data_IF_227713977539
#
_entry.id   IF_227713977539
#
_cell.length_a   1.000
_cell.length_b   1.000
_cell.length_c   1.000
_cell.angle_alpha   90.00
_cell.angle_beta   90.00
_cell.angle_gamma   90.00
#
_symmetry.space_group_name_H-M   'P 1'
#
loop_
_entity.id
_entity.type
_entity.pdbx_description
1 polymer ?
#
# COMPACT_ATOMS: atom_id res chain seq x y z
N UNK A 1 33.94 -2.91 15.60
CA UNK A 1 32.24 -3.53 16.30
C UNK A 1 31.65 -2.35 16.73
N UNK A 2 31.01 -1.64 15.81
CA UNK A 2 29.68 -0.92 16.22
C UNK A 2 28.31 -1.20 16.98
N UNK A 3 28.30 -1.49 18.45
CA UNK A 3 27.38 -1.70 18.68
C UNK A 3 25.84 -0.96 18.65
N UNK A 4 25.15 -1.58 17.63
CA UNK A 4 24.25 -0.95 17.45
C UNK A 4 23.42 -1.10 18.80
N UNK A 5 22.84 0.36 19.62
CA UNK A 5 22.34 0.13 20.32
C UNK A 5 20.48 0.15 19.75
N UNK A 6 20.13 -1.09 20.07
CA UNK A 6 18.23 -1.69 19.41
C UNK A 6 18.00 -1.10 20.58
N UNK A 7 17.07 0.26 20.15
CA UNK A 7 16.31 0.53 21.29
C UNK A 7 15.29 -0.44 22.01
N UNK A 8 14.85 -0.14 23.08
CA UNK A 8 14.02 -1.19 23.19
C UNK A 8 12.60 -1.47 22.55
N UNK A 9 12.47 -2.59 22.41
CA UNK A 9 11.14 -2.71 21.62
C UNK A 9 10.19 -2.37 22.42
N UNK A 10 9.29 -1.07 21.71
CA UNK A 10 8.24 -0.76 22.58
C UNK A 10 6.88 -2.14 22.44
N UNK A 11 6.60 -2.48 23.74
CA UNK A 11 5.59 -3.79 23.34
C UNK A 11 4.55 -3.11 22.42
N UNK A 12 4.31 -4.25 21.49
CA UNK A 12 3.04 -3.05 20.32
C UNK A 12 1.84 -3.79 20.66
N UNK A 13 1.14 -2.53 21.38
CA UNK A 13 0.15 -2.76 21.72
C UNK A 13 -0.96 -2.58 20.71
N UNK A 14 -1.64 -3.93 20.61
CA UNK A 14 -2.90 -4.00 19.58
C UNK A 14 -4.07 -2.84 19.55
N UNK A 15 -4.81 -2.70 18.81
CA UNK A 15 -6.05 -1.58 18.61
C UNK A 15 -7.05 -2.31 19.72
N UNK A 16 -7.64 -1.79 20.61
CA UNK A 16 -8.94 -2.02 20.92
C UNK A 16 -10.07 -3.04 20.21
N UNK A 17 -10.06 -2.99 18.90
CA UNK A 17 -11.50 -3.09 18.18
C UNK A 17 -10.43 -3.77 16.90
N UNK A 18 -9.18 -4.19 16.99
CA UNK A 18 -8.80 -5.03 16.29
C UNK A 18 -9.12 -6.29 15.47
N UNK A 19 -9.41 -5.96 13.96
CA UNK A 19 -10.24 -7.41 13.45
C UNK A 19 -9.48 -8.24 12.79
N UNK A 20 -8.10 -7.97 13.19
CA UNK A 20 -7.27 -9.24 12.71
C UNK A 20 -6.95 -9.96 13.59
N UNK A 21 -6.23 -11.46 13.54
CA UNK A 21 -5.76 -12.65 14.62
C UNK A 21 -4.06 -11.62 15.75
N UNK A 22 -4.19 -11.55 16.66
CA UNK A 22 -3.15 -10.89 17.41
C UNK A 22 -1.75 -11.89 17.01
N UNK A 23 -1.92 -12.61 16.41
CA UNK A 23 -0.45 -13.21 16.10
C UNK A 23 -0.26 -12.46 14.13
N UNK A 24 -0.96 -12.32 13.40
CA UNK A 24 -0.92 -11.44 12.38
C UNK A 24 -1.04 -10.45 12.01
N UNK A 25 -1.51 -9.86 13.26
CA UNK A 25 -1.26 -8.01 13.29
C UNK A 25 -0.14 -8.19 13.58
N UNK A 26 0.60 -8.79 14.86
CA UNK A 26 2.19 -8.79 14.86
C UNK A 26 3.35 -8.82 13.99
N UNK A 27 2.81 -9.42 13.24
CA UNK A 27 3.84 -10.04 11.71
C UNK A 27 3.51 -8.55 10.53
N UNK A 28 2.12 -8.37 10.72
CA UNK A 28 1.94 -7.28 9.10
C UNK A 28 2.56 -5.67 9.94
N UNK A 29 2.45 -5.68 11.49
CA UNK A 29 2.81 -4.71 12.18
C UNK A 29 4.64 -4.12 11.54
N UNK A 30 5.00 -5.11 11.45
CA UNK A 30 6.61 -5.09 11.07
C UNK A 30 6.66 -4.49 9.77
N UNK A 31 5.86 -4.11 8.80
CA UNK A 31 6.22 -4.33 7.16
C UNK A 31 5.65 -2.28 7.08
N UNK A 32 6.11 -1.96 6.06
CA UNK A 32 6.06 -0.83 5.44
C UNK A 32 4.68 -0.60 4.38
N UNK A 33 3.85 0.32 5.19
CA UNK A 33 2.47 0.61 4.47
C UNK A 33 1.97 2.15 3.79
N UNK A 34 2.08 2.67 2.61
CA UNK A 34 1.81 3.68 3.00
C UNK A 34 0.33 4.67 2.98
N UNK A 35 0.09 5.25 3.29
CA UNK A 35 -0.75 5.61 4.76
C UNK A 35 -1.52 7.25 4.20
N UNK A 36 -1.23 7.39 3.42
CA UNK A 36 -1.46 9.14 3.12
C UNK A 36 -0.65 9.30 1.20
N UNK A 37 -1.31 9.99 0.46
CA UNK A 37 -0.92 11.04 -0.50
C UNK A 37 0.21 11.96 -0.21
N UNK A 38 1.31 11.83 -0.17
CA UNK A 38 2.12 13.40 0.53
C UNK A 38 1.77 14.92 0.22
N UNK A 39 1.06 15.17 -0.57
CA UNK A 39 0.29 16.64 -0.87
C UNK A 39 -1.12 16.78 -0.34
N UNK A 40 -1.78 15.23 0.34
CA UNK A 40 -2.87 15.90 1.42
C UNK A 40 -2.37 16.35 2.87
N UNK A 41 -1.50 15.78 3.37
CA UNK A 41 -0.53 16.75 4.59
C UNK A 41 -0.13 17.45 4.51
N UNK A 42 -0.83 19.01 4.42
CA UNK A 42 0.32 19.90 4.39
C UNK A 42 -0.12 21.23 5.85
N UNK A 43 -0.82 21.50 6.01
CA UNK A 43 -1.58 22.99 7.17
C UNK A 43 -1.89 22.24 8.33
N UNK A 44 -2.83 20.76 8.13
CA UNK A 44 -3.58 20.68 8.70
C UNK A 44 -3.43 18.84 9.67
N UNK A 45 -3.55 18.27 10.91
CA UNK A 45 -3.12 17.27 10.98
C UNK A 45 -4.04 16.25 9.95
N UNK A 46 -3.87 15.09 9.23
CA UNK A 46 -5.04 13.95 8.61
C UNK A 46 -5.01 12.86 9.68
N UNK A 47 -5.86 12.84 9.60
CA UNK A 47 -6.56 10.73 10.31
C UNK A 47 -6.47 10.32 9.38
N UNK A 48 -5.81 9.11 9.77
CA UNK A 48 -5.52 7.81 8.63
C UNK A 48 -5.36 6.72 9.73
N UNK A 49 -5.43 5.68 8.91
CA UNK A 49 -5.95 3.89 9.98
C UNK A 49 -5.14 3.00 9.38
N UNK A 50 -3.85 2.55 9.64
CA UNK A 50 -3.24 1.15 9.54
C UNK A 50 -3.59 -0.22 10.32
N UNK A 51 -3.90 -1.46 10.38
CA UNK A 51 -3.84 -1.97 10.75
C UNK A 51 -4.89 -2.01 12.21
N UNK A 52 -5.94 -1.34 11.86
CA UNK A 52 -7.00 -0.84 12.77
C UNK A 52 -6.31 0.00 13.72
N UNK A 53 -5.26 0.76 13.43
CA UNK A 53 -4.56 1.60 14.63
C UNK A 53 -5.04 3.12 13.91
N UNK A 54 -5.65 4.02 14.66
CA UNK A 54 -6.04 5.23 14.56
C UNK A 54 -4.54 6.11 14.87
N UNK A 55 -4.13 6.93 13.69
CA UNK A 55 -2.95 7.19 13.15
C UNK A 55 -3.65 9.19 12.92
N UNK A 56 -2.42 9.64 13.20
CA UNK A 56 -2.55 11.13 12.99
C UNK A 56 -1.26 11.78 11.72
N UNK A 57 -1.63 12.06 10.81
CA UNK A 57 -0.02 12.68 10.19
C UNK A 57 -0.21 14.10 10.12
N UNK A 58 0.93 14.62 10.31
CA UNK A 58 1.14 15.96 10.09
C UNK A 58 2.60 16.57 9.25
N UNK A 59 2.95 17.60 9.29
CA UNK A 59 4.17 18.25 9.32
C UNK A 59 4.40 19.25 10.43
N UNK A 60 5.96 18.55 10.45
CA UNK A 60 6.30 19.36 11.91
C UNK A 60 7.62 20.09 10.90
N UNK A 61 7.88 21.43 10.79
CA UNK A 61 9.17 22.04 10.04
C UNK A 61 8.88 20.97 8.75
N UNK A 62 8.50 21.23 8.30
CA UNK A 62 8.52 20.38 6.74
C UNK A 62 8.83 18.78 6.65
N UNK A 63 8.96 18.21 7.99
CA UNK A 63 9.09 16.75 8.13
C UNK A 63 7.63 16.44 8.36
N UNK A 64 7.18 15.06 7.80
CA UNK A 64 6.42 14.42 8.06
C UNK A 64 6.59 13.75 9.25
N UNK A 65 5.35 13.53 10.34
CA UNK A 65 5.86 13.07 11.37
C UNK A 65 3.95 12.21 11.46
N UNK A 66 4.64 11.08 12.06
CA UNK A 66 3.76 9.58 12.33
C UNK A 66 3.36 9.36 13.57
N UNK A 67 2.00 9.83 14.34
CA UNK A 67 1.52 9.39 15.69
C UNK A 67 0.72 8.74 16.21
N UNK A 68 0.51 8.26 16.79
CA UNK A 68 -1.00 7.99 17.59
C UNK A 68 -2.09 8.85 17.30
N UNK A 69 -3.00 8.50 16.93
CA UNK A 69 -4.02 9.71 17.10
C UNK A 69 -5.14 9.81 18.41
N UNK A 70 -3.98 10.17 19.22
CA UNK A 70 -4.27 9.81 20.62
C UNK A 70 -3.61 10.86 21.64
N UNK A 71 -4.23 12.17 22.28
CA UNK A 71 -3.72 12.54 23.05
C UNK A 71 -3.52 11.81 24.72
N UNK A 72 -2.60 11.80 25.26
CA UNK A 72 -2.30 10.83 26.32
C UNK A 72 -2.94 11.43 27.80
N UNK A 73 -3.82 12.90 27.90
CA UNK A 73 -4.28 12.99 28.75
C UNK A 73 -6.08 12.90 29.17
N UNK A 74 -6.57 12.69 28.29
CA UNK A 74 -8.02 12.53 27.91
C UNK A 74 -8.56 11.55 26.67
N UNK A 75 -7.59 11.25 25.55
CA UNK A 75 -7.95 10.15 24.93
C UNK A 75 -8.80 11.22 23.45
N UNK A 76 -8.26 12.32 23.57
CA UNK A 76 -8.86 13.14 22.78
C UNK A 76 -7.78 13.25 20.98
N UNK A 77 -8.45 12.80 19.86
CA UNK A 77 -7.68 13.03 19.03
C UNK A 77 -6.78 14.01 18.07
N UNK A 78 -5.88 13.57 17.69
CA UNK A 78 -5.05 15.04 17.75
C UNK A 78 -5.22 15.44 16.05
N UNK A 79 -5.89 14.52 15.54
CA UNK A 79 -6.05 14.93 13.79
C UNK A 79 -7.07 15.57 14.14
N UNK A 80 -8.06 16.16 14.89
CA UNK A 80 -8.95 16.99 15.33
C UNK A 80 -8.21 18.34 15.68
N UNK A 81 -6.85 18.26 15.93
CA UNK A 81 -6.33 19.67 16.42
C UNK A 81 -6.05 20.46 15.38
N UNK A 82 -4.95 21.00 15.92
CA UNK A 82 -3.91 21.87 14.56
C UNK A 82 -2.17 21.74 14.65
N UNK A 83 -1.38 21.88 13.81
CA UNK A 83 0.11 22.32 13.85
C UNK A 83 -0.18 23.73 14.28
N UNK A 84 1.49 24.29 15.31
CA UNK A 84 1.37 25.78 15.55
C UNK A 84 3.08 25.71 15.73
N UNK A 85 4.05 26.01 15.52
CA UNK A 85 5.39 26.70 15.59
C UNK A 85 5.80 25.07 15.50
N UNK A 86 5.35 23.92 14.72
CA UNK A 86 6.14 22.60 14.15
C UNK A 86 5.38 21.62 15.12
N UNK A 87 4.60 22.52 16.30
CA UNK A 87 4.03 21.48 16.95
C UNK A 87 2.47 21.16 16.77
N UNK A 88 1.95 19.66 17.38
CA UNK A 88 0.70 19.45 17.30
C UNK A 88 -0.01 20.22 18.37
N UNK A 89 -0.91 20.19 18.90
CA UNK A 89 -1.83 21.10 19.49
C UNK A 89 -3.07 20.08 19.46
N UNK A 90 -2.92 19.62 20.99
CA UNK A 90 -4.67 19.02 21.58
C UNK A 90 -5.66 19.68 21.75
N UNK A 91 -7.20 19.52 20.55
CA UNK A 91 -7.79 20.57 20.39
C UNK A 91 -8.78 20.72 21.74
N UNK A 92 -8.50 19.82 22.77
CA UNK A 92 -9.23 19.61 24.12
C UNK A 92 -8.70 20.22 25.13
N UNK A 93 -7.52 20.32 25.16
CA UNK A 93 -7.07 21.39 26.16
C UNK A 93 -5.76 21.66 25.73
N UNK A 94 -5.37 21.93 24.38
CA UNK A 94 -4.50 22.50 24.10
C UNK A 94 -3.19 22.44 25.20
N UNK A 95 -2.80 20.63 25.23
CA UNK A 95 -1.20 20.27 25.09
C UNK A 95 -0.87 20.06 23.82
N UNK A 96 0.73 20.78 23.85
CA UNK A 96 1.60 20.70 22.91
C UNK A 96 2.35 19.71 22.77
N UNK A 97 2.89 18.72 21.48
CA UNK A 97 3.74 18.01 21.71
C UNK A 97 4.60 18.30 20.52
N UNK A 98 6.08 17.94 20.72
CA UNK A 98 6.75 18.01 19.61
C UNK A 98 6.63 16.66 18.67
N UNK A 99 8.04 16.94 17.62
CA UNK A 99 8.11 15.74 16.41
C UNK A 99 8.58 14.10 16.67
N UNK A 100 9.30 14.26 18.24
CA UNK A 100 9.48 13.06 18.96
C UNK A 100 8.60 12.44 20.23
N UNK A 101 7.16 13.59 19.79
CA UNK A 101 6.28 12.96 20.90
C UNK A 101 6.27 13.20 22.11
N UNK A 102 6.85 13.98 22.65
CA UNK A 102 7.41 14.93 23.69
C UNK A 102 6.47 15.88 24.36
N UNK A 103 5.10 16.21 25.36
CA UNK A 103 4.58 17.52 25.66
C UNK A 103 5.53 17.94 25.82
N UNK A 104 5.46 19.72 25.62
CA UNK A 104 6.36 20.98 25.90
C UNK A 104 5.36 21.85 26.37
N UNK A 105 3.99 21.55 26.51
CA UNK A 105 3.24 22.77 27.05
C UNK A 105 2.11 22.02 27.41
N UNK A 106 1.37 22.66 28.95
CA UNK A 106 0.19 22.16 29.51
C UNK A 106 -0.43 23.36 29.85
N UNK A 107 -1.32 23.70 29.17
CA UNK A 107 -1.49 25.49 28.97
C UNK A 107 -2.16 25.60 30.48
N UNK A 108 -2.92 24.94 31.25
CA UNK A 108 -3.56 24.70 32.40
C UNK A 108 -2.52 25.23 33.71
N UNK A 109 -1.69 24.70 33.23
CA UNK A 109 -0.11 24.73 34.12
C UNK A 109 0.99 25.16 34.11
N UNK A 110 1.49 26.29 33.24
CA UNK A 110 2.45 26.66 32.30
C UNK A 110 3.64 26.53 33.57
N UNK A 111 3.62 26.78 34.53
CA UNK A 111 5.28 26.64 35.47
C UNK A 111 5.43 25.24 35.52
N UNK A 112 3.81 24.34 35.67
CA UNK A 112 4.41 22.83 36.64
C UNK A 112 5.47 21.76 35.58
N UNK A 113 5.69 21.32 36.66
CA UNK A 113 6.84 19.91 36.02
C UNK A 113 5.65 19.46 34.90
N UNK A 114 5.68 18.76 33.61
CA UNK A 114 5.23 17.65 32.44
C UNK A 114 5.38 16.63 33.26
N UNK A 115 4.76 15.77 33.58
CA UNK A 115 4.76 14.18 33.38
C UNK A 115 5.29 13.31 32.07
N UNK A 116 5.98 13.03 32.58
CA UNK A 116 7.33 12.20 31.45
C UNK A 116 5.97 11.12 30.61
N UNK A 117 5.12 10.84 31.40
CA UNK A 117 3.73 9.89 30.90
C UNK A 117 3.10 10.74 29.67
N UNK A 118 3.10 12.05 29.85
CA UNK A 118 2.25 12.75 28.80
C UNK A 118 3.37 13.11 27.24
N UNK A 119 3.58 11.66 26.58
CA UNK A 119 4.30 11.29 25.41
C UNK A 119 3.58 10.50 24.09
N UNK A 120 3.32 11.27 22.64
CA UNK A 120 2.84 10.40 22.12
C UNK A 120 3.58 9.44 21.86
N UNK A 121 2.87 8.23 21.14
CA UNK A 121 3.03 7.05 20.54
C UNK A 121 3.87 7.56 18.85
N UNK A 122 5.26 7.98 18.59
CA UNK A 122 5.57 8.31 17.26
C UNK A 122 6.46 6.88 15.96
N UNK A 123 5.56 6.71 14.81
CA UNK A 123 6.44 5.73 14.33
C UNK A 123 7.00 6.49 13.45
N UNK A 124 7.72 5.50 12.83
CA UNK A 124 8.72 5.82 11.59
C UNK A 124 7.96 6.29 10.70
N UNK A 125 8.34 7.70 10.06
CA UNK A 125 7.76 8.15 8.62
C UNK A 125 8.66 8.15 7.70
N UNK A 126 8.44 8.00 6.42
CA UNK A 126 9.32 8.47 5.32
C UNK A 126 8.34 8.89 4.05
N UNK A 127 8.72 10.00 3.64
CA UNK A 127 7.75 10.64 1.92
C UNK A 127 8.86 10.13 1.41
N UNK A 128 8.27 8.72 0.00
CA UNK A 128 9.33 8.41 -0.62
C UNK A 128 7.84 7.82 -1.71
N UNK A 129 7.86 8.08 -3.20
CA UNK A 129 7.14 8.05 -4.34
C UNK A 129 5.79 8.83 -4.42
N UNK A 130 5.78 10.08 -3.58
CA UNK A 130 4.66 11.02 -3.73
C UNK A 130 3.75 10.28 -2.44
N UNK A 131 4.28 9.74 -1.92
CA UNK A 131 3.21 9.08 -0.71
C UNK A 131 3.70 9.00 0.66
N UNK A 132 3.01 8.69 1.21
CA UNK A 132 3.68 9.25 3.60
C UNK A 132 3.35 7.83 3.36
N UNK A 133 4.86 6.79 3.91
CA UNK A 133 4.48 5.86 4.70
C UNK A 133 5.47 5.73 6.09
N UNK A 134 4.60 4.49 6.81
CA UNK A 134 5.04 3.94 7.71
C UNK A 134 4.70 2.85 8.13
N UNK A 135 5.33 2.39 9.44
CA UNK A 135 5.44 1.07 9.98
C UNK A 135 5.19 1.24 11.65
N UNK A 136 4.24 0.38 12.32
CA UNK A 136 3.80 0.27 13.51
C UNK A 136 4.69 -0.09 14.52
N UNK A 137 5.77 -1.23 13.89
CA UNK A 137 6.82 -2.19 14.53
C UNK A 137 8.01 -1.50 14.59
N UNK A 138 9.29 -2.35 14.27
CA UNK A 138 10.68 -1.87 13.71
C UNK A 138 11.25 -2.30 12.43
N UNK A 139 10.62 -1.97 11.35
CA UNK A 139 10.13 -2.39 10.17
C UNK A 139 11.43 -2.95 9.70
N UNK A 140 11.18 -4.21 9.64
CA UNK A 140 11.70 -5.27 9.62
C UNK A 140 12.35 -5.34 7.92
N UNK A 141 11.79 -5.15 7.30
CA UNK A 141 11.87 -5.03 5.81
C UNK A 141 12.15 -3.75 5.20
N UNK A 142 12.35 -2.85 3.82
CA UNK A 142 12.51 -1.85 3.52
C UNK A 142 10.80 -1.60 2.55
N UNK A 143 10.96 -0.07 2.55
CA UNK A 143 10.04 0.07 1.47
C UNK A 143 10.28 -0.30 0.24
N UNK A 144 9.36 -0.96 -0.75
CA UNK A 144 9.78 -1.41 -2.08
C UNK A 144 9.84 -0.61 -3.13
N UNK A 145 10.82 -1.22 -3.89
CA UNK A 145 11.81 -0.36 -4.82
C UNK A 145 11.30 0.09 -5.89
N UNK A 146 10.77 1.30 -6.27
CA UNK A 146 10.38 1.25 -8.02
C UNK A 146 11.12 2.39 -8.49
N UNK A 147 12.47 1.81 -9.15
CA UNK A 147 13.50 2.69 -10.05
C UNK A 147 12.65 3.58 -10.90
N UNK A 148 11.39 3.02 -11.71
CA UNK A 148 11.23 4.15 -12.49
C UNK A 148 10.82 4.92 -12.03
N UNK A 149 10.14 5.77 -10.83
CA UNK A 149 9.96 6.76 -10.16
C UNK A 149 10.86 7.96 -10.02
N UNK A 150 12.32 7.05 -9.90
CA UNK A 150 13.46 7.96 -10.01
C UNK A 150 14.38 8.23 -11.28
N UNK A 151 13.98 7.54 -12.20
CA UNK A 151 14.14 7.78 -13.13
C UNK A 151 13.89 9.23 -14.02
N UNK A 152 14.57 9.94 -14.60
CA UNK A 152 14.07 11.22 -15.26
C UNK A 152 13.23 11.33 -16.72
N UNK A 153 13.87 10.01 -17.50
CA UNK A 153 13.31 9.66 -18.56
C UNK A 153 11.54 9.32 -18.61
N UNK A 154 11.31 9.29 -17.28
CA UNK A 154 9.98 8.41 -16.45
C UNK A 154 9.30 9.90 -16.24
N UNK A 155 8.06 10.16 -16.51
CA UNK A 155 6.92 10.65 -15.96
C UNK A 155 6.45 9.75 -15.07
N UNK A 156 6.04 10.56 -13.77
CA UNK A 156 5.71 10.13 -12.64
C UNK A 156 4.18 10.60 -12.41
N UNK A 157 2.93 9.68 -12.48
CA UNK A 157 1.57 10.05 -12.58
C UNK A 157 1.13 9.53 -10.91
N UNK A 158 0.67 10.00 -9.96
CA UNK A 158 -0.43 9.47 -8.98
C UNK A 158 -1.37 9.44 -8.94
N UNK A 159 -2.45 8.37 -9.43
CA UNK A 159 -3.37 8.41 -8.98
C UNK A 159 -3.96 8.77 -7.74
N UNK A 160 -5.34 9.19 -7.14
CA UNK A 160 -6.05 9.45 -5.91
C UNK A 160 -5.66 8.08 -5.27
N UNK A 161 -5.88 8.13 -4.21
CA UNK A 161 -5.93 6.66 -3.39
C UNK A 161 -7.21 6.11 -3.30
N UNK A 162 -7.72 4.77 -3.80
CA UNK A 162 -9.11 4.17 -3.99
C UNK A 162 -9.02 3.24 -2.43
N UNK A 163 -10.41 3.00 -2.28
CA UNK A 163 -10.68 1.99 -1.26
C UNK A 163 -11.66 1.04 -1.68
N UNK A 164 -11.46 -0.22 -0.86
CA UNK A 164 -11.75 -0.90 -1.35
C UNK A 164 -12.10 -2.42 -0.41
N UNK A 165 -13.58 -2.73 -0.31
CA UNK A 165 -14.09 -3.48 0.73
C UNK A 165 -13.81 -4.54 0.92
N UNK A 166 -12.32 -5.00 1.02
CA UNK A 166 -11.87 -6.62 0.75
C UNK A 166 -10.60 -6.42 1.63
N UNK A 167 -10.04 -7.57 1.95
CA UNK A 167 -9.30 -7.62 1.94
C UNK A 167 -7.85 -7.29 1.17
N UNK A 168 -6.63 -6.77 1.90
CA UNK A 168 -5.64 -6.55 1.35
C UNK A 168 -4.90 -7.56 0.42
N UNK A 169 -4.89 -8.89 0.89
CA UNK A 169 -4.50 -10.34 0.51
C UNK A 169 -5.28 -10.24 -0.69
N UNK A 170 -6.66 -10.55 -0.78
CA UNK A 170 -7.73 -10.70 -2.02
C UNK A 170 -7.26 -9.85 -3.11
N UNK A 171 -7.02 -8.25 -3.05
CA UNK A 171 -6.64 -6.92 -3.65
C UNK A 171 -5.05 -7.65 -4.25
N UNK A 172 -4.64 -7.79 -3.72
CA UNK A 172 -3.28 -8.02 -4.27
C UNK A 172 -2.86 -9.24 -4.96
N UNK A 173 -3.45 -10.04 -4.48
CA UNK A 173 -3.70 -11.70 -5.64
C UNK A 173 -4.82 -11.27 -7.02
N UNK A 174 -5.37 -10.52 -7.15
CA UNK A 174 -6.67 -10.06 -7.71
C UNK A 174 -5.00 -9.28 -8.75
N UNK A 175 -4.45 -8.24 -8.21
CA UNK A 175 -3.68 -7.70 -9.05
C UNK A 175 -2.37 -8.67 -9.63
N UNK A 176 -2.21 -10.01 -9.27
CA UNK A 176 -1.07 -10.81 -9.47
C UNK A 176 -2.11 -11.76 -10.64
N UNK A 177 -3.29 -11.81 -10.69
CA UNK A 177 -4.03 -13.20 -11.85
C UNK A 177 -3.88 -12.37 -13.03
N UNK A 178 -3.52 -12.90 -13.63
CA UNK A 178 -3.49 -12.71 -15.38
C UNK A 178 -4.68 -13.39 -16.08
N UNK A 179 -5.48 -14.54 -15.49
CA UNK A 179 -6.85 -15.34 -16.02
C UNK A 179 -7.78 -14.48 -16.39
N UNK A 180 -8.04 -13.28 -15.11
CA UNK A 180 -9.28 -12.73 -14.78
C UNK A 180 -9.31 -11.46 -16.23
N UNK A 181 -8.34 -11.06 -16.58
CA UNK A 181 -8.06 -10.02 -18.09
C UNK A 181 -9.28 -10.12 -19.25
N UNK A 182 -9.40 -11.47 -20.07
CA UNK A 182 -10.42 -11.30 -20.74
C UNK A 182 -11.68 -10.97 -20.28
N UNK A 183 -12.21 -11.30 -19.23
CA UNK A 183 -13.84 -11.28 -18.32
C UNK A 183 -13.90 -10.23 -17.67
N UNK A 184 -13.28 -9.69 -16.40
CA UNK A 184 -13.10 -8.65 -15.75
C UNK A 184 -13.14 -7.75 -16.61
N UNK A 185 -11.71 -7.51 -17.37
CA UNK A 185 -11.50 -5.61 -18.31
C UNK A 185 -12.00 -5.34 -19.39
N UNK A 186 -13.15 -6.06 -19.56
CA UNK A 186 -14.13 -5.70 -21.06
C UNK A 186 -14.36 -4.73 -21.15
N UNK A 187 -14.27 -3.86 -20.09
CA UNK A 187 -14.70 -1.94 -20.47
C UNK A 187 -13.38 -1.42 -20.87
N UNK A 188 -12.42 -2.03 -20.68
CA UNK A 188 -11.09 -1.19 -20.44
C UNK A 188 -10.04 -2.02 -21.88
N UNK A 189 -9.08 -2.95 -21.15
CA UNK A 189 -8.14 -3.48 -22.35
C UNK A 189 -8.77 -5.07 -22.49
N UNK A 190 -9.66 -5.83 -21.74
CA UNK A 190 -9.64 -7.37 -21.57
C UNK A 190 -10.39 -7.66 -23.35
N UNK A 191 -10.37 -9.33 -23.30
CA UNK A 191 -10.35 -9.23 -24.95
C UNK A 191 -11.25 -10.59 -24.98
N UNK A 192 -12.95 -10.77 -24.57
CA UNK A 192 -13.34 -12.52 -24.31
C UNK A 192 -12.55 -13.39 -25.98
N UNK A 193 -12.25 -12.69 -26.80
CA UNK A 193 -11.83 -14.18 -28.16
C UNK A 193 -10.04 -14.34 -27.65
N UNK A 194 -9.62 -13.57 -26.61
CA UNK A 194 -7.91 -14.01 -26.00
C UNK A 194 -8.15 -14.45 -24.64
N UNK A 195 -8.56 -15.80 -24.26
CA UNK A 195 -8.92 -16.19 -23.01
C UNK A 195 -7.89 -16.88 -22.25
N UNK A 196 -6.80 -17.75 -23.06
CA UNK A 196 -5.76 -18.33 -23.12
C UNK A 196 -4.98 -17.63 -22.04
N UNK A 197 -4.34 -18.49 -21.42
CA UNK A 197 -3.16 -17.95 -20.68
C UNK A 197 -1.96 -18.85 -20.63
N UNK A 198 -0.99 -18.36 -21.52
CA UNK A 198 0.14 -19.02 -22.04
C UNK A 198 1.02 -20.09 -20.52
N UNK A 199 1.68 -20.45 -20.63
CA UNK A 199 2.44 -20.99 -19.50
C UNK A 199 3.81 -19.85 -19.20
N UNK A 200 3.43 -19.64 -17.84
CA UNK A 200 4.72 -18.34 -17.44
C UNK A 200 5.31 -19.10 -16.20
N UNK A 201 6.48 -18.33 -15.95
CA UNK A 201 7.22 -18.28 -14.83
C UNK A 201 7.01 -17.76 -13.85
N UNK A 202 7.04 -18.37 -12.60
CA UNK A 202 7.24 -17.54 -11.22
C UNK A 202 8.45 -18.14 -10.52
N UNK A 203 9.48 -17.03 -10.38
CA UNK A 203 10.56 -17.21 -9.68
C UNK A 203 10.90 -16.57 -8.31
N UNK A 204 11.62 -17.14 -7.18
CA UNK A 204 11.78 -16.47 -6.08
C UNK A 204 13.22 -15.72 -6.62
N UNK A 205 12.82 -14.60 -5.52
CA UNK A 205 14.60 -13.75 -5.03
C UNK A 205 14.61 -13.06 -3.75
N UNK A 206 15.39 -13.88 -3.22
CA UNK A 206 15.61 -13.39 -1.59
C UNK A 206 13.90 -13.53 -0.95
N UNK A 207 13.21 -12.61 -0.66
CA UNK A 207 11.86 -12.28 0.20
C UNK A 207 11.20 -12.12 -1.23
N UNK A 208 11.25 -12.02 -2.39
CA UNK A 208 10.34 -11.63 -3.73
C UNK A 208 9.99 -12.10 -4.31
N UNK A 209 8.61 -12.38 -4.98
CA UNK A 209 8.63 -13.34 -6.00
C UNK A 209 8.28 -12.45 -7.47
N UNK A 210 9.42 -13.01 -8.39
CA UNK A 210 9.29 -12.54 -9.63
C UNK A 210 7.87 -13.71 -10.82
N UNK A 211 7.21 -13.11 -11.46
CA UNK A 211 6.61 -13.34 -12.51
C UNK A 211 7.03 -12.73 -14.11
N UNK A 212 6.94 -13.51 -15.14
CA UNK A 212 7.27 -13.11 -16.71
C UNK A 212 6.10 -13.42 -17.07
N UNK A 213 5.09 -12.75 -17.74
CA UNK A 213 3.60 -13.12 -17.99
C UNK A 213 4.10 -12.76 -19.39
N UNK A 214 4.01 -13.44 -20.64
CA UNK A 214 3.92 -13.12 -22.25
C UNK A 214 2.81 -13.38 -22.96
N UNK A 215 1.70 -12.73 -23.48
CA UNK A 215 0.72 -12.60 -24.03
C UNK A 215 0.54 -11.61 -24.89
N UNK A 216 -0.63 -12.13 -26.01
CA UNK A 216 -0.84 -11.08 -27.27
C UNK A 216 -2.20 -9.85 -26.90
N UNK A 217 -2.36 -10.43 -25.20
CA UNK A 217 -3.11 -9.29 -24.68
C UNK A 217 -2.69 -8.12 -25.13
N UNK A 218 -3.39 -6.76 -25.65
CA UNK A 218 -2.57 -5.80 -25.50
C UNK A 218 -3.15 -5.03 -24.24
N UNK A 219 -2.16 -3.80 -23.70
CA UNK A 219 -2.27 -2.92 -22.67
C UNK A 219 -3.31 -1.41 -22.91
N UNK A 220 -3.41 -1.87 -24.37
CA UNK A 220 -4.23 -0.22 -25.11
C UNK A 220 -5.37 -0.20 -24.61
N UNK A 221 -6.18 0.46 -24.44
CA UNK A 221 -7.53 0.80 -24.00
C UNK A 221 -8.38 0.77 -25.56
N UNK A 222 -9.73 0.03 -25.08
CA UNK A 222 -10.76 -0.29 -26.10
C UNK A 222 -10.77 1.30 -26.60
N UNK A 223 -10.68 1.70 -28.23
CA UNK A 223 -10.79 2.65 -28.71
C UNK A 223 -9.62 3.87 -28.88
N UNK A 224 -8.48 3.18 -28.37
CA UNK A 224 -7.11 3.37 -28.45
C UNK A 224 -6.28 3.53 -29.54
N UNK A 225 -5.44 4.15 -30.86
CA UNK A 225 -4.52 3.75 -31.46
C UNK A 225 -3.94 2.40 -31.03
N UNK A 226 -3.56 1.59 -31.60
CA UNK A 226 -2.57 0.34 -30.56
C UNK A 226 -1.36 0.51 -31.88
N UNK A 227 -0.29 0.87 -31.56
CA UNK A 227 0.77 1.04 -32.76
C UNK A 227 1.16 -0.46 -32.58
N UNK A 228 1.33 -1.73 -31.71
CA UNK A 228 2.01 -2.51 -31.99
C UNK A 228 2.06 -3.32 -32.91
N UNK A 229 2.88 -3.85 -33.65
CA UNK A 229 2.69 -4.64 -35.06
C UNK A 229 1.94 -5.72 -34.39
N UNK A 230 1.37 -6.54 -35.66
CA UNK A 230 0.42 -7.67 -35.76
C UNK A 230 1.47 -8.80 -34.84
N UNK A 231 0.62 -9.49 -33.71
CA UNK A 231 1.33 -10.66 -33.30
C UNK A 231 2.25 -10.22 -32.14
N UNK A 232 2.08 -8.98 -32.12
CA UNK A 232 3.17 -8.26 -30.90
C UNK A 232 3.06 -9.07 -29.46
N UNK A 233 4.17 -9.68 -28.86
CA UNK A 233 4.07 -10.57 -27.15
C UNK A 233 4.54 -9.55 -26.44
N UNK A 234 3.41 -9.08 -25.40
CA UNK A 234 3.47 -8.29 -24.37
C UNK A 234 3.83 -8.90 -23.12
N UNK A 235 5.38 -8.52 -22.62
CA UNK A 235 5.45 -8.95 -21.93
C UNK A 235 4.86 -8.12 -20.05
N UNK A 236 4.48 -8.54 -19.07
CA UNK A 236 3.91 -8.65 -18.05
C UNK A 236 5.37 -8.80 -17.05
N UNK A 237 5.98 -8.24 -16.72
CA UNK A 237 6.73 -8.59 -15.26
C UNK A 237 6.19 -7.70 -14.06
N UNK A 238 5.72 -9.04 -13.03
CA UNK A 238 5.33 -8.76 -11.47
C UNK A 238 6.31 -9.24 -10.92
N UNK A 239 6.71 -8.05 -9.96
CA UNK A 239 7.43 -8.25 -8.77
C UNK A 239 6.62 -8.08 -7.36
N UNK A 240 6.28 -9.00 -6.45
CA UNK A 240 5.89 -8.96 -5.69
C UNK A 240 6.99 -8.54 -4.24
N UNK A 241 6.12 -7.84 -3.31
CA UNK A 241 7.60 -7.33 -2.09
C UNK A 241 5.86 -7.48 -1.11
N UNK A 242 6.38 -8.38 -0.16
CA UNK A 242 5.46 -9.14 0.80
C UNK A 242 5.27 -7.96 1.82
N UNK A 243 4.09 -7.95 2.88
CA UNK A 243 3.09 -8.69 2.57
C UNK A 243 2.21 -8.13 1.07
N UNK A 244 2.00 -7.14 1.21
CA UNK A 244 0.74 -6.31 0.38
C UNK A 244 1.16 -5.23 -0.41
N UNK A 245 2.64 -5.38 -1.28
CA UNK A 245 2.52 -4.72 -2.38
C UNK A 245 3.31 -5.43 -3.50
N UNK A 246 2.81 -5.17 -4.94
CA UNK A 246 3.44 -5.36 -6.01
C UNK A 246 4.00 -4.25 -7.45
N UNK A 247 4.99 -4.58 -7.72
CA UNK A 247 5.22 -3.78 -9.25
C UNK A 247 5.10 -4.48 -10.64
N UNK A 248 4.25 -4.18 -11.49
CA UNK A 248 3.67 -4.33 -12.54
C UNK A 248 4.80 -3.65 -13.50
N UNK A 249 5.84 -4.16 -14.69
CA UNK A 249 6.55 -3.62 -15.75
C UNK A 249 5.30 -3.96 -16.84
N UNK A 250 4.76 -3.19 -17.75
CA UNK A 250 4.38 -3.76 -19.34
C UNK A 250 5.62 -3.39 -19.89
N UNK A 251 6.11 -4.02 -21.39
CA UNK A 251 6.79 -3.66 -22.13
C UNK A 251 6.16 -3.35 -23.48
N UNK A 252 6.38 -2.12 -24.22
CA UNK A 252 5.61 -1.61 -24.80
C UNK A 252 6.59 -1.76 -25.82
N UNK A 253 5.81 -1.59 -27.37
CA UNK A 253 6.81 -1.38 -28.31
C UNK A 253 8.08 -0.62 -28.42
N UNK A 254 8.89 0.12 -29.44
CA UNK A 254 9.86 1.19 -29.44
C UNK A 254 10.60 1.24 -27.50
N UNK A 255 10.63 0.52 -26.99
CA UNK A 255 11.35 0.70 -25.42
C UNK A 255 10.50 1.13 -24.44
N UNK A 256 8.99 1.51 -24.55
CA UNK A 256 8.06 1.77 -24.05
C UNK A 256 8.37 1.20 -22.90
N UNK A 257 8.17 1.67 -21.44
CA UNK A 257 7.71 0.89 -20.21
C UNK A 257 6.75 1.84 -19.28
N UNK A 258 5.49 0.78 -18.80
CA UNK A 258 4.77 1.37 -17.77
C UNK A 258 4.64 0.51 -16.81
N UNK A 259 5.41 1.34 -15.79
CA UNK A 259 5.39 0.51 -14.46
C UNK A 259 4.64 1.42 -13.97
N UNK A 260 3.75 0.44 -12.84
CA UNK A 260 2.80 0.71 -11.56
C UNK A 260 3.06 -0.07 -10.17
N UNK A 261 3.26 0.67 -8.95
CA UNK A 261 3.62 -0.16 -7.90
C UNK A 261 2.01 0.00 -7.39
N UNK A 262 1.63 -1.37 -6.87
CA UNK A 262 0.23 -1.24 -6.05
C UNK A 262 0.72 -1.51 -4.87
N UNK A 263 0.18 -0.74 -3.88
CA UNK A 263 0.13 -0.90 -2.96
C UNK A 263 -0.91 -1.12 -1.74
N UNK A 264 -1.13 -2.38 -1.54
CA UNK A 264 -2.98 -2.63 -1.03
C UNK A 264 -2.52 -2.35 0.39
N UNK A 265 -3.14 -0.93 1.32
CA UNK A 265 -2.71 -0.45 2.45
C UNK A 265 -3.67 -1.51 3.40
N UNK A 266 -3.72 -2.03 4.86
CA UNK A 266 -4.52 -2.75 4.69
C UNK A 266 -5.08 -1.94 5.94
N UNK A 267 -6.32 -0.76 5.71
CA UNK A 267 -6.80 -0.06 6.95
C UNK A 267 -7.59 -1.14 8.31
N UNK A 268 -8.13 -2.08 7.87
CA UNK A 268 -8.75 -3.33 8.75
C UNK A 268 -8.44 -4.43 7.87
N UNK A 269 -8.76 -5.48 8.80
CA UNK A 269 -8.70 -7.22 8.27
C UNK A 269 -9.51 -7.19 7.06
N UNK A 270 -10.40 -6.17 6.39
CA UNK A 270 -11.49 -6.87 5.31
C UNK A 270 -11.76 -4.81 4.57
N UNK A 271 -10.86 -4.20 4.91
CA UNK A 271 -10.97 -2.85 4.08
C UNK A 271 -9.38 -2.47 4.06
N UNK A 272 -8.99 -2.04 2.53
CA UNK A 272 -8.10 -1.59 2.49
C UNK A 272 -8.06 -0.60 1.42
N UNK A 273 -7.24 0.31 1.63
CA UNK A 273 -6.77 1.89 0.80
C UNK A 273 -5.55 1.34 0.08
N UNK A 274 -5.79 1.42 -1.54
CA UNK A 274 -5.01 1.25 -2.42
C UNK A 274 -4.10 2.24 -2.89
N UNK A 275 -3.21 2.65 -3.08
CA UNK A 275 -2.02 3.47 -3.50
C UNK A 275 -1.31 2.88 -4.63
N UNK A 276 -1.17 3.37 -5.95
CA UNK A 276 -1.08 3.25 -7.05
C UNK A 276 0.08 4.47 -7.54
N UNK A 277 1.14 4.50 -7.31
CA UNK A 277 2.18 5.19 -8.29
C UNK A 277 2.77 4.77 -9.63
N UNK A 278 2.57 5.24 -10.62
CA UNK A 278 2.60 5.00 -11.91
C UNK A 278 3.72 6.09 -12.84
N UNK A 279 4.55 4.98 -13.58
CA UNK A 279 5.77 5.81 -13.91
C UNK A 279 5.86 5.28 -15.86
N UNK A 280 5.87 6.02 -16.50
CA UNK A 280 5.88 5.73 -17.96
C UNK A 280 6.82 6.31 -18.73
N UNK A 281 7.59 6.15 -19.60
CA UNK A 281 8.55 6.69 -20.97
C UNK A 281 8.20 7.10 -21.86
N UNK A 282 7.11 6.76 -21.91
CA UNK A 282 6.19 6.79 -23.58
C UNK A 282 4.87 7.93 -23.60
N UNK A 283 4.47 8.61 -24.45
CA UNK A 283 3.33 9.52 -24.58
C UNK A 283 3.76 10.52 -23.33
N UNK A 284 4.95 11.12 -23.05
CA UNK A 284 5.22 12.28 -22.31
C UNK A 284 4.94 13.64 -22.39
N UNK A 285 3.75 13.61 -23.65
CA UNK A 285 3.38 14.94 -24.07
C UNK A 285 1.64 14.37 -23.63
N UNK A 286 1.41 13.38 -23.48
CA UNK A 286 -0.13 13.10 -23.07
C UNK A 286 -0.73 13.30 -22.00
N UNK A 287 -1.43 14.01 -21.80
CA UNK A 287 -2.79 14.25 -20.01
C UNK A 287 -2.45 13.18 -19.56
N UNK A 288 -2.08 13.21 -18.24
CA UNK A 288 -1.34 12.76 -16.96
C UNK A 288 -2.98 11.94 -16.46
N UNK A 289 -3.97 12.88 -16.75
CA UNK A 289 -5.46 12.81 -16.33
C UNK A 289 -6.00 11.26 -17.24
N UNK A 290 -5.50 11.40 -18.41
CA UNK A 290 -5.82 9.97 -19.02
C UNK A 290 -5.32 8.74 -18.78
N UNK A 291 -4.59 8.97 -17.95
CA UNK A 291 -3.80 8.02 -17.60
C UNK A 291 -4.39 7.24 -16.09
N UNK A 292 -4.48 8.43 -14.97
CA UNK A 292 -5.52 8.27 -13.82
C UNK A 292 -6.62 7.66 -13.84
N UNK A 293 -7.39 8.29 -15.01
CA UNK A 293 -8.88 7.87 -15.65
C UNK A 293 -9.21 6.69 -15.54
N UNK A 294 -7.77 5.96 -16.40
CA UNK A 294 -8.03 4.57 -17.25
C UNK A 294 -7.86 3.71 -15.93
N UNK A 295 -6.27 4.11 -14.99
CA UNK A 295 -6.17 3.27 -14.15
C UNK A 295 -7.33 3.11 -13.00
N UNK A 296 -8.28 4.31 -12.84
CA UNK A 296 -9.22 4.57 -11.94
C UNK A 296 -10.42 3.52 -12.01
N UNK A 297 -10.43 3.34 -13.34
CA UNK A 297 -11.41 2.65 -14.23
C UNK A 297 -11.28 1.16 -14.18
N UNK A 298 -10.09 0.51 -14.18
CA UNK A 298 -9.27 -0.62 -14.11
C UNK A 298 -9.92 -1.25 -12.46
N UNK A 299 -8.97 -0.20 -11.40
CA UNK A 299 -9.25 -0.51 -10.01
C UNK A 299 -10.77 -0.75 -9.62
N UNK A 300 -11.69 0.15 -10.22
CA UNK A 300 -13.09 -0.38 -10.18
C UNK A 300 -13.65 -1.49 -10.70
N UNK A 301 -12.98 -2.04 -11.75
CA UNK A 301 -13.65 -3.40 -12.40
C UNK A 301 -13.27 -4.52 -11.27
N UNK A 302 -11.93 -4.34 -11.19
CA UNK A 302 -11.08 -5.36 -10.01
C UNK A 302 -12.05 -4.91 -8.84
N UNK A 303 -11.87 -4.24 -8.44
CA UNK A 303 -12.78 -3.76 -6.95
C UNK A 303 -13.99 -4.37 -6.72
N UNK A 304 -14.58 -4.51 -7.85
CA UNK A 304 -16.29 -4.84 -7.87
C UNK A 304 -16.17 -6.52 -7.74
N UNK A 305 -14.94 -7.38 -8.21
CA UNK A 305 -14.87 -8.79 -7.74
C UNK A 305 -14.36 -8.94 -6.73
N UNK A 306 -13.07 -8.42 -6.33
CA UNK A 306 -12.34 -8.63 -4.76
C UNK A 306 -13.75 -8.29 -3.38
N UNK A 307 -14.45 -7.33 -3.59
CA UNK A 307 -15.46 -7.11 -2.83
C UNK A 307 -16.65 -8.10 -2.54
N UNK A 308 -17.16 -9.14 -3.95
CA UNK A 308 -17.74 -9.87 -3.65
C UNK A 308 -17.37 -11.71 -4.18
N UNK A 309 -16.03 -11.60 -3.50
CA UNK A 309 -15.22 -12.69 -3.42
C UNK A 309 -15.99 -13.51 -1.77
N UNK A 310 -15.96 -14.85 -1.74
CA UNK A 310 -16.00 -15.59 -0.43
C UNK A 310 -15.30 -16.75 -0.16
N UNK A 311 -14.65 -17.21 0.87
CA UNK A 311 -14.51 -16.18 1.90
C UNK A 311 -13.91 -14.79 1.35
N UNK A 312 -13.90 -13.58 2.36
CA UNK A 312 -13.50 -12.29 1.62
C UNK A 312 -12.17 -12.00 2.33
N UNK A 313 -11.87 -12.82 3.09
CA UNK A 313 -10.28 -13.41 3.52
C UNK A 313 -9.44 -14.33 2.40
N UNK A 314 -8.16 -14.06 2.19
CA UNK A 314 -7.58 -14.50 1.35
C UNK A 314 -7.62 -15.81 2.28
N UNK A 315 -7.57 -17.01 1.70
CA UNK A 315 -7.35 -18.64 1.72
C UNK A 315 -5.91 -18.69 2.23
N UNK A 316 -5.01 -18.98 2.73
CA UNK A 316 -4.04 -19.47 2.90
C UNK A 316 -3.65 -21.03 2.77
N UNK A 317 -4.79 -21.78 3.38
CA UNK A 317 -4.82 -23.11 3.04
C UNK A 317 -5.25 -23.23 1.56
N UNK A 318 -3.89 -23.93 0.48
CA UNK A 318 -4.33 -23.92 -0.92
C UNK A 318 -5.66 -25.28 -1.31
N UNK A 319 -6.38 -25.68 -0.07
CA UNK A 319 -7.00 -26.76 -0.66
C UNK A 319 -8.25 -26.38 -0.23
N UNK A 320 -8.19 -24.72 0.20
CA UNK A 320 -9.55 -24.05 0.55
C UNK A 320 -10.22 -23.95 -1.01
N UNK A 321 -9.26 -23.83 -1.82
CA UNK A 321 -9.70 -23.28 -3.16
C UNK A 321 -9.65 -24.37 -4.32
N UNK A 322 -10.07 -24.48 -5.23
CA UNK A 322 -9.16 -25.22 -6.54
C UNK A 322 -8.64 -23.90 -7.46
N UNK A 323 -6.98 -24.91 -7.80
CA UNK A 323 -6.57 -23.89 -8.56
C UNK A 323 -5.97 -24.51 -10.07
N UNK A 324 -5.90 -23.87 -11.08
CA UNK A 324 -5.77 -23.60 -12.15
C UNK A 324 -4.19 -23.69 -12.61
N UNK A 325 -3.80 -24.45 -13.20
CA UNK A 325 -1.73 -23.98 -13.78
C UNK A 325 -1.99 -21.99 -14.32
N UNK A 326 -2.80 -21.59 -14.49
CA UNK A 326 -2.60 -20.05 -14.61
C UNK A 326 -2.56 -19.33 -13.04
N UNK A 327 -3.02 -20.22 -12.22
CA UNK A 327 -2.64 -19.71 -10.85
C UNK A 327 -1.57 -19.49 -9.66
N UNK A 328 -0.39 -20.08 -11.19
CA UNK A 328 1.13 -20.05 -10.55
C UNK A 328 1.16 -18.68 -9.49
N UNK A 329 1.28 -17.78 -9.75
CA UNK A 329 1.26 -16.50 -8.90
C UNK A 329 0.77 -16.44 -7.78
N UNK A 330 -0.45 -16.86 -7.59
CA UNK A 330 -1.55 -16.64 -6.54
C UNK A 330 -1.20 -18.03 -5.73
N UNK A 331 -0.80 -18.86 -5.70
CA UNK A 331 -0.12 -20.24 -5.26
C UNK A 331 1.00 -19.64 -4.36
N UNK A 332 2.21 -19.40 -5.35
CA UNK A 332 3.38 -18.99 -4.86
C UNK A 332 3.32 -17.60 -3.70
N UNK A 333 2.25 -16.52 -3.83
CA UNK A 333 2.52 -15.53 -2.83
C UNK A 333 1.49 -15.97 -1.47
N UNK A 334 0.60 -16.88 -1.70
CA UNK A 334 0.08 -17.63 -0.30
C UNK A 334 1.29 -18.50 0.18
N UNK A 335 1.53 -19.16 -0.78
CA UNK A 335 2.77 -19.50 0.27
C UNK A 335 3.44 -18.85 0.81
N UNK A 336 4.10 -17.50 0.22
CA UNK A 336 4.94 -16.75 1.26
C UNK A 336 4.77 -15.88 2.01
N UNK A 337 3.35 -15.57 1.95
CA UNK A 337 2.19 -15.13 3.27
C UNK A 337 2.61 -15.70 4.68
N UNK A 338 2.09 -17.15 3.78
CA UNK A 338 2.12 -18.24 5.07
C UNK A 338 3.56 -18.54 5.80
N UNK A 339 4.80 -18.34 4.80
CA UNK A 339 5.98 -18.33 5.14
C UNK A 339 6.59 -16.72 5.93
N UNK A 340 5.35 -15.97 6.15
CA UNK A 340 5.85 -14.61 6.82
C UNK A 340 5.48 -15.13 8.22
N UNK A 341 4.75 -15.70 8.28
CA UNK A 341 3.96 -16.51 9.81
C UNK A 341 2.67 -15.83 9.95
N UNK A 342 1.88 -15.68 9.03
CA UNK A 342 0.66 -15.42 8.82
C UNK A 342 -0.26 -16.89 8.55
N UNK A 343 -1.20 -16.86 9.93
CA UNK A 343 -2.25 -17.82 9.81
C UNK A 343 -2.69 -18.20 9.12
N UNK A 344 -3.41 -19.74 8.62
CA UNK A 344 -4.60 -19.97 8.26
C UNK A 344 -5.87 -18.82 9.00
N UNK A 345 -6.29 -18.80 9.84
CA UNK A 345 -7.20 -18.18 10.94
C UNK A 345 -7.09 -16.40 10.14
N UNK A 346 -6.17 -16.16 9.60
CA UNK A 346 -5.79 -14.68 8.80
C UNK A 346 -7.04 -14.85 7.55
N UNK A 347 -7.75 -15.88 7.34
CA UNK A 347 -8.64 -15.47 5.94
C UNK A 347 -9.81 -16.19 6.96
N UNK A 348 -10.27 -16.52 7.39
CA UNK A 348 -11.69 -16.61 8.48
C UNK A 348 -12.54 -15.56 9.35
#
# INVERSE_FOLDING_TARGET
MIQENKKPVQELELPRDCTFSPEDWRVLAEYWYPVAIADEVQDKPLAVKLLDMKLVCYRSEGKVVIARDLCFHRGAPLSKGWVENGEIVCPYHGFRYNCEGKCTAVPAHPSSKISPKLKLIVYPAVERYGLIWTCLGSAAEQIPDFPGWEDPDYINILPPSFDIAGSSGRQMEGFLDVSHFAYVHTATFGDRNNTEVPQYKVRREGNELVAEYWSTVSNYGKGQENPAPEGFMWLREFRVFPPFAASLTVYFPDEGRLKILNCASPVSARYTRLFCPISRNFDKNAPVEDTIKFNLQVFGEDAEMVESQTPEDLPLDLQAEAHIPADRTSIAYRQLLTELGLGRSYTS
#
